data_IF_930944929698
#
_entry.id   IF_930944929698
#
_cell.length_a   1.000
_cell.length_b   1.000
_cell.length_c   1.000
_cell.angle_alpha   90.00
_cell.angle_beta   90.00
_cell.angle_gamma   90.00
#
_symmetry.space_group_name_H-M   'P 1'
#
loop_
_entity.id
_entity.type
_entity.pdbx_description
1 polymer ?
#
# COMPACT_ATOMS: atom_id res chain seq x y z
N UNK A 1 -17.86 25.96 13.45
CA UNK A 1 -18.41 25.49 12.52
C UNK A 1 -17.56 24.75 11.07
N UNK A 2 -17.36 23.87 10.79
CA UNK A 2 -16.30 23.25 9.44
C UNK A 2 -17.79 23.55 8.09
N UNK A 3 -17.44 24.51 7.45
CA UNK A 3 -18.43 25.14 6.10
C UNK A 3 -17.87 23.98 5.44
N UNK A 4 -18.85 24.40 4.49
CA UNK A 4 -18.62 23.09 3.02
C UNK A 4 -17.20 23.83 2.18
N UNK A 5 -16.93 25.34 2.17
CA UNK A 5 -15.98 25.57 1.87
C UNK A 5 -14.77 25.36 2.69
N UNK A 6 -14.59 25.00 3.78
CA UNK A 6 -13.49 24.82 4.38
C UNK A 6 -13.37 23.50 4.83
N UNK A 7 -13.61 22.31 4.55
CA UNK A 7 -13.61 21.24 3.73
C UNK A 7 -13.22 21.46 2.41
N UNK A 8 -13.69 21.69 1.63
CA UNK A 8 -13.13 21.95 -0.28
C UNK A 8 -11.82 22.39 -0.22
N UNK A 9 -11.80 23.58 0.75
CA UNK A 9 -10.62 24.38 0.60
C UNK A 9 -9.14 23.62 1.09
N UNK A 10 -9.17 22.18 2.16
CA UNK A 10 -8.51 21.65 2.67
C UNK A 10 -8.36 20.27 1.41
N UNK A 11 -9.06 19.75 0.82
CA UNK A 11 -9.47 19.12 0.10
C UNK A 11 -8.41 19.01 -1.35
N UNK A 12 -8.72 20.91 -1.85
CA UNK A 12 -7.81 21.12 -2.80
C UNK A 12 -6.42 21.59 -2.57
N UNK A 13 -6.24 21.48 -1.40
CA UNK A 13 -4.50 21.53 -0.67
C UNK A 13 -3.67 20.06 -0.80
N UNK A 14 -4.71 18.90 -0.94
CA UNK A 14 -3.83 18.11 -0.78
C UNK A 14 -3.82 17.31 -2.19
N UNK A 15 -2.80 16.44 -2.52
CA UNK A 15 -1.96 15.79 -3.80
C UNK A 15 -3.16 15.16 -4.63
N UNK A 16 -3.00 14.81 -5.61
CA UNK A 16 -3.59 14.26 -6.63
C UNK A 16 -3.73 12.93 -6.24
N UNK A 17 -4.98 11.84 -6.52
CA UNK A 17 -4.81 10.71 -6.32
C UNK A 17 -4.17 10.37 -4.92
N UNK A 18 -3.99 11.07 -4.11
CA UNK A 18 -3.84 10.95 -2.52
C UNK A 18 -5.22 10.28 -1.69
N UNK A 19 -4.80 9.46 -0.78
CA UNK A 19 -5.86 9.15 -0.05
C UNK A 19 -6.05 9.33 1.52
N UNK A 20 -7.21 10.24 1.84
CA UNK A 20 -7.73 10.37 3.07
C UNK A 20 -8.38 9.86 4.02
N UNK A 21 -8.33 10.01 5.76
CA UNK A 21 -9.90 9.43 5.83
C UNK A 21 -10.44 10.68 6.60
N UNK A 22 -11.80 10.50 6.62
CA UNK A 22 -13.01 11.90 7.00
C UNK A 22 -12.23 12.29 8.46
N UNK A 23 -11.69 11.44 9.41
CA UNK A 23 -11.21 11.90 10.37
C UNK A 23 -9.83 13.21 10.92
N UNK A 24 -9.14 12.81 9.28
CA UNK A 24 -7.97 13.42 9.11
C UNK A 24 -8.61 15.34 8.40
N UNK A 25 -9.43 15.57 8.07
CA UNK A 25 -10.25 16.78 7.73
C UNK A 25 -10.66 17.59 8.82
N UNK A 26 -10.25 19.04 9.33
CA UNK A 26 -10.19 19.21 10.57
C UNK A 26 -11.88 19.84 10.44
N UNK A 27 -12.15 19.79 11.79
CA UNK A 27 -14.11 20.28 12.15
C UNK A 27 -14.72 19.26 12.98
N UNK A 28 -15.98 19.12 13.16
CA UNK A 28 -16.94 18.47 13.35
C UNK A 28 -17.62 17.35 12.82
N UNK A 29 -16.86 16.08 13.07
CA UNK A 29 -17.21 14.65 12.51
C UNK A 29 -18.51 14.86 11.60
N UNK A 30 -19.72 15.05 12.16
CA UNK A 30 -20.77 15.26 11.72
C UNK A 30 -21.04 16.35 10.31
N UNK A 31 -20.81 17.03 11.02
CA UNK A 31 -20.54 18.18 9.34
C UNK A 31 -19.45 17.77 8.23
N UNK A 32 -18.21 17.38 8.87
CA UNK A 32 -17.12 16.78 8.05
C UNK A 32 -17.76 15.72 7.16
N UNK A 33 -18.24 14.79 7.92
CA UNK A 33 -19.20 13.41 6.62
C UNK A 33 -20.16 14.10 6.11
N UNK A 34 -20.74 14.85 6.82
CA UNK A 34 -22.11 15.30 5.46
C UNK A 34 -21.46 16.17 4.44
N UNK A 35 -20.51 16.98 4.87
CA UNK A 35 -19.88 17.62 3.55
C UNK A 35 -18.83 16.78 2.57
N UNK A 36 -18.45 16.03 2.70
CA UNK A 36 -17.74 14.97 2.39
C UNK A 36 -18.46 13.99 1.62
N UNK A 37 -19.71 13.30 2.58
CA UNK A 37 -20.61 12.64 0.84
C UNK A 37 -21.25 13.55 -0.22
N UNK A 38 -22.10 14.84 0.35
CA UNK A 38 -21.93 15.52 -0.82
C UNK A 38 -21.21 15.62 -1.79
N UNK A 39 -20.23 16.19 -1.67
CA UNK A 39 -18.52 16.25 -2.35
C UNK A 39 -18.36 14.84 -3.68
N UNK A 40 -18.86 13.81 -2.24
CA UNK A 40 -18.53 13.00 -3.46
C UNK A 40 -19.27 12.20 -4.17
N UNK A 41 -20.50 12.78 -4.03
CA UNK A 41 -21.79 12.31 -4.79
C UNK A 41 -22.15 13.07 -6.11
N UNK A 42 -20.97 14.63 -5.64
CA UNK A 42 -21.04 15.26 -7.37
C UNK A 42 -20.54 14.57 -8.28
N UNK A 43 -21.09 14.84 -9.51
CA UNK A 43 -19.95 13.92 -10.96
C UNK A 43 -18.32 14.98 -10.76
N UNK A 44 -18.80 16.36 -10.70
CA UNK A 44 -18.20 17.23 -10.79
C UNK A 44 -16.71 17.52 -9.28
N UNK A 45 -17.22 16.51 -8.70
CA UNK A 45 -16.57 16.80 -7.53
C UNK A 45 -14.92 16.05 -7.66
N UNK A 46 -14.57 16.95 -6.34
CA UNK A 46 -13.05 16.51 -6.10
C UNK A 46 -12.57 15.82 -5.78
N UNK A 47 -13.68 14.74 -5.19
CA UNK A 47 -13.40 13.23 -4.27
C UNK A 47 -14.08 12.30 -4.95
N UNK A 48 -13.98 11.15 -4.82
CA UNK A 48 -14.54 10.12 -4.91
C UNK A 48 -14.55 8.98 -3.30
N UNK A 49 -15.46 8.61 -2.63
CA UNK A 49 -15.62 7.93 -1.77
C UNK A 49 -14.65 6.68 -2.02
N UNK A 50 -13.29 6.20 -1.74
CA UNK A 50 -13.04 4.77 -2.14
C UNK A 50 -13.78 3.77 -1.14
N UNK A 51 -13.93 3.79 -0.25
CA UNK A 51 -14.97 3.33 0.89
C UNK A 51 -15.45 4.03 2.26
N UNK A 52 -16.09 3.27 3.30
CA UNK A 52 -16.62 3.98 4.07
C UNK A 52 -15.14 5.03 5.01
N UNK A 53 -15.76 6.36 5.05
CA UNK A 53 -14.71 7.45 5.61
C UNK A 53 -13.31 7.43 5.04
N UNK A 54 -12.75 6.60 3.99
CA UNK A 54 -12.09 6.54 3.08
C UNK A 54 -12.25 7.05 1.78
N UNK A 55 -11.61 8.51 1.33
CA UNK A 55 -12.17 9.42 0.07
C UNK A 55 -10.55 9.47 -0.74
N UNK A 56 -10.92 9.45 -1.70
CA UNK A 56 -9.39 9.26 -3.04
C UNK A 56 -9.63 11.46 -3.45
N UNK A 57 -8.41 11.98 -3.90
CA UNK A 57 -8.63 12.66 -4.40
C UNK A 57 -8.69 12.60 -5.89
N UNK A 58 -9.48 13.23 -6.64
CA UNK A 58 -9.59 13.29 -7.81
C UNK A 58 -8.71 13.97 -9.03
N UNK A 59 -7.13 13.19 -9.70
CA UNK A 59 -6.92 14.38 -10.82
C UNK A 59 -7.47 15.13 -11.24
N UNK A 60 -6.80 16.08 -12.05
CA UNK A 60 -7.38 17.17 -12.88
C UNK A 60 -7.82 16.17 -13.99
N UNK A 61 -9.18 16.34 -14.32
CA UNK A 61 -9.72 15.96 -16.01
C UNK A 61 -8.59 15.85 -17.19
N UNK A 62 -8.63 14.80 -17.38
CA UNK A 62 -8.09 14.60 -19.16
C UNK A 62 -9.19 14.49 -19.77
N UNK A 63 -8.54 14.08 -20.90
CA UNK A 63 -9.69 13.77 -22.58
C UNK A 63 -9.99 12.57 -22.36
N UNK A 64 -9.25 11.61 -21.56
CA UNK A 64 -9.61 10.35 -21.03
C UNK A 64 -10.53 10.11 -19.81
N UNK A 65 -10.92 11.30 -19.03
CA UNK A 65 -11.27 11.35 -17.68
C UNK A 65 -10.92 11.48 -16.51
N UNK A 66 -10.96 11.55 -15.36
CA UNK A 66 -10.24 11.42 -14.06
C UNK A 66 -9.66 10.41 -13.51
N UNK A 67 -10.35 8.76 -14.08
CA UNK A 67 -10.12 7.43 -13.21
C UNK A 67 -10.52 7.07 -12.34
N UNK A 68 -9.99 6.34 -11.80
CA UNK A 68 -11.34 5.38 -11.00
C UNK A 68 -9.74 4.92 -9.46
N UNK A 69 -10.12 5.34 -8.56
CA UNK A 69 -8.70 4.62 -7.10
C UNK A 69 -9.03 3.32 -7.96
N UNK A 70 -7.29 3.15 -7.80
CA UNK A 70 -6.56 2.05 -7.94
C UNK A 70 -6.92 1.06 -6.52
N UNK A 71 -7.13 -0.33 -7.30
CA UNK A 71 -8.05 -1.60 -5.55
C UNK A 71 -6.75 -1.67 -4.64
N UNK A 72 -5.18 -1.92 -5.59
CA UNK A 72 -4.03 -1.86 -4.30
C UNK A 72 -3.55 -0.44 -3.45
N UNK A 73 -4.08 0.65 -4.20
CA UNK A 73 -3.47 1.46 -3.12
C UNK A 73 -4.93 2.00 -2.78
N UNK A 74 -5.84 1.48 -2.95
CA UNK A 74 -7.18 1.87 -2.03
C UNK A 74 -7.11 0.93 -0.75
N UNK A 75 -6.80 -0.83 -1.14
CA UNK A 75 -6.07 -1.46 0.06
C UNK A 75 -5.05 -0.97 0.87
N UNK A 76 -4.06 -0.54 0.24
CA UNK A 76 -2.90 -0.19 1.39
C UNK A 76 -3.21 0.86 1.98
N UNK A 77 -4.03 2.19 1.46
CA UNK A 77 -4.44 3.51 2.51
C UNK A 77 -5.82 2.87 3.01
N UNK A 78 -6.31 1.81 3.24
CA UNK A 78 -6.92 1.05 3.83
C UNK A 78 -6.57 0.32 5.22
N UNK A 79 -5.53 -0.40 5.03
CA UNK A 79 -4.90 -1.01 5.85
C UNK A 79 -4.22 -0.04 6.72
N UNK A 80 -3.23 0.31 6.31
CA UNK A 80 -2.50 1.83 6.38
C UNK A 80 -0.53 1.23 6.70
N UNK A 81 0.03 1.81 7.62
CA UNK A 81 1.35 1.53 7.89
C UNK A 81 1.17 -0.31 8.12
N UNK A 82 2.92 -0.66 7.93
CA UNK A 82 2.73 -2.47 8.03
C UNK A 82 2.05 -2.99 6.98
N UNK A 83 1.56 -2.88 5.45
CA UNK A 83 0.75 -3.22 4.72
C UNK A 83 1.32 -3.21 3.53
N UNK A 84 1.09 -4.10 2.59
CA UNK A 84 2.28 -4.11 1.40
C UNK A 84 2.12 -5.40 0.75
N UNK A 85 2.69 -5.10 -0.56
CA UNK A 85 2.16 -6.52 -2.02
C UNK A 85 2.72 -7.20 -0.99
N UNK A 86 1.47 -8.78 -1.58
CA UNK A 86 2.62 -10.35 -1.09
C UNK A 86 2.00 -11.06 -2.24
N UNK A 87 2.91 -12.29 -2.03
CA UNK A 87 2.84 -13.42 -3.55
C UNK A 87 3.13 -12.70 -4.44
N UNK A 88 2.46 -12.53 -5.77
CA UNK A 88 2.43 -12.72 -7.09
C UNK A 88 2.18 -10.88 -6.60
N UNK A 89 1.37 -10.31 -6.24
CA UNK A 89 1.31 -8.86 -5.97
C UNK A 89 2.88 -8.25 -5.87
N UNK A 90 3.59 -8.83 -4.72
CA UNK A 90 4.81 -8.54 -4.65
C UNK A 90 5.99 -8.40 -5.51
N UNK A 91 6.18 -10.26 -5.70
CA UNK A 91 7.08 -10.27 -7.09
C UNK A 91 6.84 -9.40 -8.52
N UNK A 92 5.95 -8.76 -8.37
CA UNK A 92 5.49 -7.98 -10.10
C UNK A 92 5.88 -6.04 -9.22
N UNK A 93 5.25 -6.23 -8.11
CA UNK A 93 5.93 -4.88 -7.40
C UNK A 93 7.23 -4.71 -7.72
N UNK A 94 8.19 -5.96 -7.43
CA UNK A 94 9.37 -5.45 -7.28
C UNK A 94 10.35 -6.00 -8.70
N UNK A 95 9.41 -6.39 -9.50
CA UNK A 95 9.74 -6.15 -11.35
C UNK A 95 10.56 -8.33 -10.91
N UNK A 96 10.16 -9.08 -10.31
CA UNK A 96 10.70 -10.24 -10.08
C UNK A 96 9.92 -11.11 -10.38
N UNK A 97 9.02 -11.01 -11.03
CA UNK A 97 7.75 -11.55 -12.34
C UNK A 97 7.22 -10.31 -13.15
N UNK A 98 6.90 -10.79 -14.50
CA UNK A 98 6.05 -10.05 -15.48
C UNK A 98 4.12 -10.28 -15.06
N UNK A 99 3.80 -11.58 -14.29
CA UNK A 99 2.84 -12.36 -14.55
C UNK A 99 1.85 -11.17 -13.18
N UNK A 100 0.93 -10.68 -13.66
CA UNK A 100 -0.01 -9.63 -12.93
C UNK A 100 -1.34 -10.62 -12.39
N UNK A 101 -1.34 -10.73 -10.93
CA UNK A 101 -2.30 -11.60 -10.34
C UNK A 101 -4.01 -10.69 -10.67
N UNK A 102 -4.95 -11.48 -10.77
CA UNK A 102 -6.13 -11.26 -11.16
C UNK A 102 -7.06 -10.44 -9.69
N UNK A 103 -6.34 -11.23 -8.84
CA UNK A 103 -7.04 -10.53 -7.60
C UNK A 103 -5.63 -10.90 -6.85
N UNK A 104 -5.08 -9.01 -6.42
CA UNK A 104 -3.69 -8.48 -5.71
C UNK A 104 -3.68 -9.04 -4.67
N UNK A 105 -2.72 -9.77 -3.73
CA UNK A 105 -2.85 -9.74 -2.21
C UNK A 105 -2.02 -8.73 -1.66
N UNK A 106 -2.28 -8.00 -0.73
CA UNK A 106 -1.44 -7.56 0.11
C UNK A 106 -1.55 -7.92 1.52
N UNK A 107 -0.20 -8.14 2.23
CA UNK A 107 0.36 -8.40 3.60
C UNK A 107 -0.49 -7.49 4.33
N UNK A 108 -0.83 -7.66 5.79
CA UNK A 108 -1.17 -6.51 6.91
C UNK A 108 -0.36 -7.08 8.14
N UNK A 109 0.11 -5.84 8.46
CA UNK A 109 0.44 -6.48 10.01
C UNK A 109 -1.49 -6.37 10.76
N UNK A 110 -1.24 -7.25 11.69
CA UNK A 110 -2.45 -7.66 12.35
C UNK A 110 -3.88 -8.07 11.68
N UNK A 111 -5.00 -6.72 12.09
CA UNK A 111 -6.17 -7.17 11.30
C UNK A 111 -5.96 -6.68 10.02
N UNK A 112 -6.76 -7.52 9.20
CA UNK A 112 -7.60 -6.71 7.83
C UNK A 112 -8.54 -6.35 7.89
N UNK A 113 -8.53 -4.90 6.73
CA UNK A 113 -9.84 -3.91 6.66
C UNK A 113 -10.77 -5.38 5.81
N UNK A 114 -11.96 -4.60 6.64
CA UNK A 114 -12.98 -5.85 5.34
C UNK A 114 -13.98 -4.89 4.67
N UNK A 115 -14.87 -5.57 3.55
CA UNK A 115 -15.41 -4.60 2.65
C UNK A 115 -14.29 -4.21 1.77
N UNK A 116 -13.71 -4.80 0.92
CA UNK A 116 -12.80 -4.60 -0.06
C UNK A 116 -12.33 -6.11 -0.72
N UNK A 117 -13.29 -6.23 -1.25
CA UNK A 117 -13.85 -7.71 -2.28
C UNK A 117 -12.76 -8.11 -3.46
N UNK A 118 -12.34 -6.74 -3.82
CA UNK A 118 -11.40 -6.57 -5.09
C UNK A 118 -9.87 -6.86 -4.86
N UNK A 119 -9.48 -7.17 -3.14
CA UNK A 119 -8.03 -7.76 -2.93
C UNK A 119 -8.13 -8.64 -1.59
N UNK A 120 -7.13 -9.21 -1.93
CA UNK A 120 -7.44 -10.68 -1.05
C UNK A 120 -6.13 -10.23 0.34
N UNK A 121 -6.14 -10.02 1.17
CA UNK A 121 -5.73 -9.99 2.68
C UNK A 121 -5.24 -11.19 3.37
N UNK A 122 -3.69 -10.86 3.70
CA UNK A 122 -3.09 -12.16 4.52
C UNK A 122 -2.49 -11.81 5.70
N UNK A 123 -2.68 -11.74 6.77
CA UNK A 123 -2.45 -11.39 8.15
C UNK A 123 -1.11 -11.45 8.49
N UNK A 124 -0.28 -10.43 9.31
CA UNK A 124 1.45 -11.23 9.49
C UNK A 124 0.76 -10.87 10.97
N UNK A 125 1.76 -11.76 12.10
CA UNK A 125 2.02 -11.03 13.68
C UNK A 125 2.75 -10.14 14.00
N UNK A 126 4.06 -10.29 13.00
CA UNK A 126 5.09 -9.49 13.69
C UNK A 126 4.50 -7.94 13.11
N UNK A 127 4.09 -7.38 14.43
CA UNK A 127 3.65 -5.83 14.49
C UNK A 127 4.91 -4.77 14.09
N UNK A 128 6.38 -4.99 14.08
CA UNK A 128 7.34 -4.47 14.43
C UNK A 128 7.50 -4.12 12.31
N UNK A 129 6.57 -4.21 11.66
CA UNK A 129 6.26 -4.29 10.19
C UNK A 129 5.97 -2.95 9.65
N UNK A 130 4.55 -1.94 11.34
CA UNK A 130 4.07 -1.21 11.30
C UNK A 130 5.22 -0.06 11.02
N UNK A 131 6.61 0.03 11.06
CA UNK A 131 7.77 0.54 11.13
C UNK A 131 8.29 1.12 9.57
N UNK A 132 7.48 -0.24 8.39
CA UNK A 132 7.65 -0.65 6.72
C UNK A 132 6.94 0.51 6.27
N UNK A 133 7.07 0.71 4.80
CA UNK A 133 6.67 1.31 4.13
C UNK A 133 5.88 0.09 3.10
N UNK A 134 5.46 0.47 2.01
CA UNK A 134 5.04 -0.88 0.80
C UNK A 134 5.66 -1.59 0.55
N UNK A 135 6.75 -0.59 -0.52
CA UNK A 135 7.50 -1.78 -1.13
C UNK A 135 8.98 -2.83 0.01
N UNK A 136 9.31 -1.88 1.30
CA UNK A 136 10.00 -2.85 2.23
C UNK A 136 9.18 -4.50 2.73
N UNK A 137 7.45 -3.98 2.71
CA UNK A 137 6.71 -5.29 3.12
C UNK A 137 6.92 -6.23 1.82
N UNK A 138 6.36 -5.94 0.60
CA UNK A 138 6.96 -6.59 -0.46
C UNK A 138 8.25 -7.40 -0.48
N UNK A 139 9.25 -6.56 0.00
CA UNK A 139 10.46 -7.74 0.22
C UNK A 139 10.26 -8.46 1.04
N UNK A 140 10.06 -8.48 2.08
CA UNK A 140 9.46 -9.38 2.94
C UNK A 140 8.34 -10.51 2.66
N UNK A 141 7.43 -9.95 1.94
CA UNK A 141 7.20 -10.86 1.36
C UNK A 141 7.55 -11.84 0.30
N UNK A 142 8.91 -11.58 -0.01
CA UNK A 142 9.75 -12.29 -2.14
C UNK A 142 10.36 -13.11 -0.59
N UNK A 143 10.71 -12.84 0.25
CA UNK A 143 12.16 -13.64 1.26
C UNK A 143 11.32 -14.73 1.96
N UNK A 144 10.01 -14.24 2.35
CA UNK A 144 9.14 -15.87 2.97
C UNK A 144 8.69 -16.68 2.09
N UNK A 145 7.92 -16.24 0.79
CA UNK A 145 7.30 -16.94 -0.32
C UNK A 145 8.26 -17.79 -1.39
N UNK A 146 9.74 -17.10 -1.67
CA UNK A 146 10.65 -17.81 -2.83
C UNK A 146 10.99 -19.26 -2.87
N UNK A 147 10.79 -19.75 -3.69
CA UNK A 147 10.66 -18.98 -4.86
C UNK A 147 9.14 -19.01 -5.72
N UNK A 148 8.10 -19.52 -4.44
CA UNK A 148 6.67 -19.77 -5.10
C UNK A 148 6.12 -19.28 -6.24
N UNK A 149 6.25 -17.10 -5.72
CA UNK A 149 5.66 -16.56 -5.95
C UNK A 149 6.65 -15.80 -7.64
N UNK A 150 7.79 -16.28 -7.97
CA UNK A 150 8.64 -16.09 -9.46
C UNK A 150 8.49 -16.77 -10.65
N UNK A 151 9.19 -16.21 -11.16
CA UNK A 151 8.95 -16.70 -12.70
C UNK A 151 10.15 -18.07 -12.89
N UNK A 152 9.64 -19.04 -13.33
CA UNK A 152 10.43 -20.02 -13.11
C UNK A 152 11.72 -20.66 -13.29
N UNK A 153 12.50 -19.47 -13.74
CA UNK A 153 14.34 -18.87 -14.16
C UNK A 153 14.48 -18.43 -13.38
N UNK A 154 13.60 -17.63 -12.56
CA UNK A 154 14.77 -16.76 -11.24
C UNK A 154 15.26 -17.28 -10.36
N UNK A 155 16.73 -17.43 -10.37
CA UNK A 155 17.38 -18.02 -9.13
C UNK A 155 17.39 -16.77 -7.78
N UNK A 156 17.43 -17.46 -6.42
CA UNK A 156 17.81 -16.84 -5.95
C UNK A 156 18.88 -15.46 -5.70
N UNK A 157 19.96 -16.06 -6.49
CA UNK A 157 20.52 -14.81 -6.66
C UNK A 157 20.57 -13.76 -7.80
N UNK A 158 19.53 -14.43 -8.68
CA UNK A 158 19.16 -13.23 -9.78
C UNK A 158 18.27 -12.06 -8.53
N UNK A 159 17.01 -13.04 -7.92
CA UNK A 159 16.17 -12.56 -7.24
C UNK A 159 17.03 -11.01 -5.85
N UNK A 160 18.19 -11.91 -5.65
CA UNK A 160 19.02 -10.76 -4.60
C UNK A 160 19.72 -9.94 -4.80
N UNK A 161 20.22 -9.80 -6.53
CA UNK A 161 20.72 -8.99 -7.26
C UNK A 161 19.96 -7.85 -7.48
N UNK A 162 18.31 -8.16 -7.64
CA UNK A 162 17.47 -7.17 -8.14
C UNK A 162 17.33 -6.21 -6.74
N UNK A 163 16.89 -6.82 -6.00
CA UNK A 163 16.40 -6.31 -4.86
C UNK A 163 17.09 -5.81 -4.15
N UNK A 164 19.18 -6.27 -4.34
CA UNK A 164 19.75 -5.09 -4.12
C UNK A 164 20.08 -3.79 -4.88
N UNK A 165 19.63 -4.17 -6.20
CA UNK A 165 19.30 -2.32 -6.86
C UNK A 165 18.69 -1.66 -6.70
N UNK A 166 17.19 -2.36 -6.31
CA UNK A 166 16.23 -1.93 -5.48
C UNK A 166 16.40 -0.65 -4.33
N UNK A 167 17.10 -1.18 -3.50
CA UNK A 167 17.28 -0.66 -2.20
C UNK A 167 18.38 0.34 -2.80
N UNK A 168 19.59 0.34 -3.20
CA UNK A 168 20.22 1.12 -3.53
C UNK A 168 19.69 2.26 -4.63
N UNK A 169 18.49 2.14 -4.87
CA UNK A 169 17.83 3.67 -5.77
C UNK A 169 16.85 4.44 -4.63
N UNK A 170 17.22 3.51 -3.62
CA UNK A 170 16.22 4.87 -2.60
C UNK A 170 15.36 4.27 -2.28
N UNK A 171 14.20 4.89 -1.25
CA UNK A 171 13.00 4.55 -0.95
C UNK A 171 12.94 3.16 -0.46
N UNK A 172 13.98 2.60 0.05
CA UNK A 172 13.65 1.50 0.48
C UNK A 172 14.76 1.51 1.75
N UNK A 173 14.94 1.80 3.36
CA UNK A 173 15.35 1.48 4.38
C UNK A 173 15.94 0.53 4.33
N UNK A 174 17.45 0.27 4.15
CA UNK A 174 18.09 -1.32 4.35
C UNK A 174 17.70 -1.70 6.07
N UNK A 175 18.65 -0.60 6.55
CA UNK A 175 18.64 -0.77 8.23
C UNK A 175 17.57 -1.08 8.85
N UNK A 176 16.28 -0.61 8.36
CA UNK A 176 15.26 -0.94 8.92
C UNK A 176 14.49 -1.90 8.45
N UNK A 177 14.86 -2.21 7.40
CA UNK A 177 13.91 -3.68 6.68
C UNK A 177 14.55 -5.05 7.14
N UNK A 178 16.64 -4.66 8.22
CA UNK A 178 16.86 -5.67 8.58
C UNK A 178 16.30 -5.67 10.05
N UNK A 179 16.40 -4.57 10.95
CA UNK A 179 15.89 -5.33 12.23
C UNK A 179 14.46 -5.48 12.38
N UNK A 180 13.65 -5.14 11.49
CA UNK A 180 12.38 -5.92 11.54
C UNK A 180 12.47 -7.39 10.74
N UNK A 181 13.41 -7.67 9.86
CA UNK A 181 13.33 -9.25 9.47
C UNK A 181 13.50 -10.10 10.32
N UNK A 182 14.70 -9.52 11.56
CA UNK A 182 14.98 -10.49 12.58
C UNK A 182 13.86 -10.49 13.68
N UNK A 183 12.85 -10.12 13.21
CA UNK A 183 11.88 -10.51 14.35
C UNK A 183 10.85 -11.12 13.27
N UNK A 184 11.24 -11.66 11.90
CA UNK A 184 10.09 -12.77 11.74
C UNK A 184 9.90 -13.75 12.37
N UNK A 185 9.32 -14.62 12.78
CA UNK A 185 9.03 -15.62 13.62
C UNK A 185 9.33 -16.67 12.40
N UNK A 186 9.11 -16.75 10.52
CA UNK A 186 9.57 -17.30 9.37
C UNK A 186 10.83 -17.63 9.63
N UNK A 187 11.66 -18.55 9.52
CA UNK A 187 13.07 -18.73 9.31
C UNK A 187 13.94 -18.11 7.93
N UNK A 188 13.32 -18.69 7.24
CA UNK A 188 13.42 -17.98 5.81
C UNK A 188 13.73 -16.39 5.34
N UNK A 189 12.81 -15.92 6.05
CA UNK A 189 12.70 -14.22 5.68
C UNK A 189 14.55 -14.16 6.76
N UNK A 190 14.32 -14.57 7.58
CA UNK A 190 15.75 -14.01 8.74
C UNK A 190 17.04 -14.34 8.10
N UNK A 191 17.22 -15.61 7.67
CA UNK A 191 18.35 -16.27 6.93
C UNK A 191 18.14 -15.57 5.18
N UNK A 192 16.98 -15.26 4.48
CA UNK A 192 17.11 -14.45 3.62
C UNK A 192 17.78 -12.94 3.23
N UNK A 193 17.06 -12.68 4.32
CA UNK A 193 17.40 -11.12 4.65
C UNK A 193 18.97 -10.57 5.31
N UNK A 194 19.89 -11.65 5.96
CA UNK A 194 20.84 -11.51 6.20
C UNK A 194 21.69 -12.10 4.89
N UNK A 195 21.56 -12.60 3.95
CA UNK A 195 21.89 -12.75 2.66
C UNK A 195 22.16 -11.78 1.83
N UNK A 196 20.89 -11.25 2.04
CA UNK A 196 20.77 -10.05 1.21
C UNK A 196 21.20 -8.73 1.53
N UNK A 197 20.90 -8.18 2.85
CA UNK A 197 21.70 -7.30 3.56
C UNK A 197 22.46 -7.13 3.97
N UNK A 198 23.43 -8.11 4.48
CA UNK A 198 25.05 -7.94 5.09
C UNK A 198 25.64 -8.44 3.39
N UNK A 199 26.19 -7.40 3.39
CA UNK A 199 27.43 -7.43 2.48
C UNK A 199 28.65 -6.30 2.49
#
# INVERSE_FOLDING_TARGET
>A
MATRSHVRDWINAQSPRSYFWARDVPGSPGAVESALSRLARDPGGPIVRARQGLYWVKPARTRFGTGKPDPVATALAAAGPGSGPAGWSATQALGLSTQVPVVPTIAVAGRPPKGLDDVQFVSRSNLSRYELNPPEIAILEVLRDFPDYTDRSMTWSDAKARLRGLIAKGGIDGDRLSVVARKEHHADVRSRAEELLDS
#
